data_IF_418086014842
#
_entry.id   IF_418086014842
#
_cell.length_a   1.000
_cell.length_b   1.000
_cell.length_c   1.000
_cell.angle_alpha   90.00
_cell.angle_beta   90.00
_cell.angle_gamma   90.00
#
_symmetry.space_group_name_H-M   'P 1'
#
loop_
_entity.id
_entity.type
_entity.pdbx_description
1 polymer ?
#
# COMPACT_ATOMS: atom_id res chain seq x y z
N UNK A 1 -4.07 13.62 -5.71
CA UNK A 1 -2.92 12.80 -6.15
C UNK A 1 -2.74 12.98 -6.90
N UNK A 2 -1.30 12.80 -7.30
CA UNK A 2 -0.64 13.40 -8.08
C UNK A 2 -0.81 11.90 -9.39
N UNK A 3 -0.12 10.97 -8.92
CA UNK A 3 0.05 10.12 -10.28
C UNK A 3 0.20 8.46 -9.02
N UNK A 4 -0.40 7.33 -10.14
CA UNK A 4 -0.59 6.18 -9.54
C UNK A 4 1.19 5.87 -9.36
N UNK A 5 1.24 4.70 -8.81
CA UNK A 5 3.02 3.93 -8.87
C UNK A 5 2.68 2.34 -8.64
N UNK A 6 2.80 1.81 -10.03
CA UNK A 6 2.98 0.68 -10.08
C UNK A 6 2.02 0.09 -11.17
N UNK A 7 1.68 -0.68 -11.38
CA UNK A 7 0.51 -1.50 -12.30
C UNK A 7 -0.76 -1.07 -11.18
N UNK A 8 -2.11 -0.67 -12.10
CA UNK A 8 -3.27 -0.53 -11.81
C UNK A 8 -4.14 -2.22 -11.14
N UNK A 9 -4.50 -2.37 -10.03
CA UNK A 9 -5.19 -3.53 -9.59
C UNK A 9 -6.50 -4.68 -11.10
N UNK A 10 -6.44 -3.93 -11.85
CA UNK A 10 -7.22 -3.98 -13.29
C UNK A 10 -5.87 -4.60 -14.10
N UNK A 11 -4.94 -4.18 -13.98
CA UNK A 11 -3.38 -4.35 -15.09
C UNK A 11 -3.02 -5.65 -13.95
N UNK A 12 -2.88 -6.16 -12.89
CA UNK A 12 -2.59 -7.00 -12.09
C UNK A 12 -3.89 -8.38 -12.08
N UNK A 13 -5.12 -8.42 -12.95
CA UNK A 13 -5.68 -9.55 -13.12
C UNK A 13 -6.84 -9.00 -12.05
N UNK A 14 -7.30 -8.00 -11.00
CA UNK A 14 -8.61 -8.18 -10.69
C UNK A 14 -9.71 -7.55 -11.93
N UNK A 15 -10.79 -8.44 -11.85
CA UNK A 15 -11.55 -8.34 -12.80
C UNK A 15 -13.19 -7.95 -12.04
N UNK A 16 -13.41 -7.76 -10.66
CA UNK A 16 -14.43 -7.77 -10.24
C UNK A 16 -14.86 -6.39 -9.48
N UNK A 17 -13.55 -5.31 -10.40
CA UNK A 17 -13.97 -3.95 -9.49
C UNK A 17 -13.84 -3.35 -8.13
N UNK A 18 -13.81 -4.31 -7.61
CA UNK A 18 -12.69 -4.36 -5.98
C UNK A 18 -11.28 -3.94 -6.34
N UNK A 19 -10.38 -2.92 -5.68
CA UNK A 19 -9.75 -2.26 -6.68
C UNK A 19 -8.36 -1.83 -5.68
N UNK A 20 -8.24 -2.66 -4.88
CA UNK A 20 -7.37 -2.77 -4.35
C UNK A 20 -6.36 -3.86 -3.76
N UNK A 21 -5.02 -4.18 -3.59
CA UNK A 21 -4.09 -3.16 -3.50
C UNK A 21 -3.32 -1.88 -3.97
N UNK A 22 -3.33 -1.04 -3.67
CA UNK A 22 -2.64 0.04 -5.06
C UNK A 22 -2.23 1.00 -4.15
N UNK A 23 -1.12 2.10 -4.97
CA UNK A 23 -0.22 3.04 -4.67
C UNK A 23 -0.22 4.29 -5.20
N UNK A 24 -0.40 5.35 -4.69
CA UNK A 24 -0.66 6.90 -5.04
C UNK A 24 0.73 7.25 -4.37
N UNK A 25 1.19 8.36 -5.28
CA UNK A 25 2.02 9.64 -5.01
C UNK A 25 0.95 10.92 -4.85
N UNK A 26 0.51 11.47 -3.85
CA UNK A 26 0.11 12.46 -3.51
C UNK A 26 0.60 13.79 -3.51
N UNK A 27 0.42 14.87 -3.73
CA UNK A 27 0.68 16.25 -4.16
C UNK A 27 1.49 16.98 -3.24
N UNK A 28 1.66 16.63 -2.33
CA UNK A 28 2.90 16.69 -1.07
C UNK A 28 4.27 16.08 -0.95
N UNK A 29 4.23 14.91 -2.16
CA UNK A 29 5.22 14.02 -2.15
C UNK A 29 5.29 12.86 -1.24
N UNK A 30 4.42 12.55 -0.32
CA UNK A 30 3.72 11.48 0.46
C UNK A 30 2.84 10.44 -0.42
N UNK A 31 2.90 8.99 0.50
CA UNK A 31 2.33 8.07 -0.94
C UNK A 31 0.74 8.06 0.36
N UNK A 32 0.07 7.33 -0.68
CA UNK A 32 -1.66 6.94 0.17
C UNK A 32 -1.22 5.00 -0.62
N UNK A 33 -1.02 4.27 0.38
CA UNK A 33 -1.58 2.71 0.27
C UNK A 33 -2.74 2.19 0.51
N UNK A 34 -3.37 1.94 0.08
CA UNK A 34 -4.35 1.25 -0.02
C UNK A 34 -4.79 -0.32 -0.37
N UNK A 35 -4.85 -1.34 0.79
CA UNK A 35 -4.78 -3.06 0.93
C UNK A 35 -6.25 -2.74 2.25
N UNK A 36 -5.80 -4.21 2.31
CA UNK A 36 -7.06 -4.96 3.15
C UNK A 36 -6.31 -4.04 4.72
N UNK A 37 -7.08 -3.69 5.59
CA UNK A 37 -7.06 -3.16 7.01
C UNK A 37 -7.11 -4.80 7.75
N UNK A 38 -5.78 -4.66 8.15
CA UNK A 38 -5.70 -5.68 9.01
C UNK A 38 -4.54 -5.20 10.90
N UNK A 39 -4.88 -4.31 11.12
CA UNK A 39 -4.84 -3.75 12.47
C UNK A 39 -5.00 -4.49 13.10
N UNK A 40 -6.44 -4.40 13.79
CA UNK A 40 -6.84 -5.75 15.09
C UNK A 40 -5.95 -6.96 14.95
N UNK A 41 -5.13 -7.42 14.14
CA UNK A 41 -4.65 -8.67 13.84
C UNK A 41 -3.35 -8.80 13.94
N UNK A 42 -2.78 -7.29 13.46
CA UNK A 42 -1.47 -7.06 13.52
C UNK A 42 -0.71 -6.32 14.64
N UNK A 43 -1.76 -5.23 15.03
CA UNK A 43 -1.35 -4.40 15.84
C UNK A 43 -0.64 -5.52 17.44
N UNK A 44 -0.68 -6.30 18.01
CA UNK A 44 -0.24 -7.16 18.95
C UNK A 44 0.76 -7.94 18.97
N UNK A 45 1.05 -8.19 17.49
CA UNK A 45 2.09 -8.87 16.93
C UNK A 45 3.41 -7.77 15.99
N UNK A 46 3.31 -6.60 16.00
CA UNK A 46 4.35 -6.01 15.72
C UNK A 46 5.71 -6.39 16.54
N UNK A 47 6.85 -5.90 15.97
CA UNK A 47 8.14 -5.92 16.56
C UNK A 47 8.40 -5.31 17.52
N UNK A 48 9.11 -5.34 18.77
CA UNK A 48 9.53 -4.15 19.96
C UNK A 48 10.03 -3.02 18.86
N UNK A 49 10.16 -3.03 18.03
CA UNK A 49 10.64 -1.55 17.77
C UNK A 49 9.62 -0.52 16.73
N UNK A 50 8.50 -1.33 16.26
CA UNK A 50 7.62 -0.82 15.40
C UNK A 50 6.31 -0.62 16.51
N UNK A 51 5.73 0.41 16.48
CA UNK A 51 4.39 1.40 16.31
C UNK A 51 3.54 1.97 15.74
N UNK A 52 2.26 1.93 15.83
CA UNK A 52 1.25 3.24 15.62
C UNK A 52 0.52 3.63 16.47
N UNK A 53 0.33 5.38 15.73
CA UNK A 53 -0.56 5.91 16.94
C UNK A 53 -1.67 5.58 16.92
N UNK A 54 -3.26 6.04 17.28
CA UNK A 54 -4.15 5.94 17.19
C UNK A 54 -5.34 5.92 15.90
N UNK A 55 -4.31 7.18 15.45
CA UNK A 55 -4.48 7.28 13.84
C UNK A 55 -4.50 6.75 12.39
N UNK A 56 -3.12 5.86 13.08
CA UNK A 56 -2.64 4.85 12.43
C UNK A 56 -3.63 3.95 11.93
N UNK A 57 -3.53 3.10 10.87
CA UNK A 57 -3.64 1.47 10.17
C UNK A 57 -2.88 0.70 9.71
N UNK A 58 -2.95 -0.67 9.79
CA UNK A 58 -2.08 -1.39 9.28
C UNK A 58 -2.63 -2.11 8.11
N UNK A 59 -2.19 -1.68 6.69
CA UNK A 59 -3.05 -1.76 5.86
C UNK A 59 -1.89 -3.37 4.91
N UNK A 60 -3.03 -4.43 4.27
CA UNK A 60 -1.82 -5.01 3.74
C UNK A 60 -2.10 -5.42 2.40
N UNK A 61 -0.81 -4.88 1.52
CA UNK A 61 -0.82 -5.46 0.10
C UNK A 61 -0.51 -6.66 -0.31
N UNK A 62 -0.33 -6.92 -1.50
CA UNK A 62 0.32 -8.38 -1.84
C UNK A 62 1.97 -7.62 -1.93
N UNK A 63 2.81 -8.80 -2.56
CA UNK A 63 4.28 -8.61 -2.85
C UNK A 63 4.47 -8.11 -4.42
N UNK A 64 3.14 -8.36 -5.04
CA UNK A 64 3.15 -8.23 -6.60
C UNK A 64 2.83 -7.10 -6.66
N UNK A 65 2.13 -6.11 -5.79
CA UNK A 65 2.11 -4.78 -5.46
C UNK A 65 3.09 -4.04 -5.84
N UNK A 66 3.78 -4.24 -4.95
CA UNK A 66 5.30 -3.43 -4.32
C UNK A 66 6.35 -3.78 -5.36
N UNK A 67 6.49 -5.33 -6.08
CA UNK A 67 7.57 -5.39 -7.04
C UNK A 67 6.96 -4.28 -8.45
N UNK A 68 5.60 -4.50 -8.65
CA UNK A 68 5.35 -3.64 -9.77
C UNK A 68 5.42 -2.19 -9.29
N UNK A 69 5.15 -1.83 -8.27
CA UNK A 69 5.78 -0.13 -7.60
C UNK A 69 6.83 0.16 -7.96
N UNK A 70 7.77 -0.99 -8.00
CA UNK A 70 9.33 -0.73 -7.73
C UNK A 70 10.24 0.49 -9.39
N UNK A 71 9.34 0.25 -10.39
CA UNK A 71 9.91 0.60 -11.11
C UNK A 71 9.50 1.85 -11.24
N UNK A 72 8.90 2.73 -11.09
CA UNK A 72 8.03 4.15 -10.35
C UNK A 72 9.16 4.43 -8.98
N UNK A 73 9.68 3.80 -8.61
CA UNK A 73 10.32 4.35 -7.08
C UNK A 73 12.25 3.95 -7.39
N UNK A 74 12.76 4.93 -7.61
CA UNK A 74 14.45 4.78 -7.58
C UNK A 74 14.67 3.96 -6.71
N UNK A 75 15.88 4.25 -6.91
CA UNK A 75 16.90 2.87 -6.18
C UNK A 75 17.86 4.14 -5.02
N UNK A 76 17.35 5.41 -5.34
CA UNK A 76 18.77 6.08 -4.69
C UNK A 76 17.63 7.04 -3.90
#
# INVERSE_FOLDING_TARGET
MTRRIGASPRQRGSLDGNTCPDIFELSDGTFAVIGADRTAALDSRLPADAGRSRDERIVVITRETLIRAKIDIPDV
#
